data_IF_418595492302
#
_entry.id   IF_418595492302
#
_cell.length_a   1.000
_cell.length_b   1.000
_cell.length_c   1.000
_cell.angle_alpha   90.00
_cell.angle_beta   90.00
_cell.angle_gamma   90.00
#
_symmetry.space_group_name_H-M   'P 1'
#
loop_
_entity.id
_entity.type
_entity.pdbx_description
1 polymer ?
#
# COMPACT_ATOMS: atom_id res chain seq x y z
N UNK A 1 25.43 -0.22 -17.34
CA UNK A 1 24.04 -0.09 -18.48
C UNK A 1 22.85 0.26 -18.48
N UNK A 2 22.61 1.52 -18.39
CA UNK A 2 21.43 1.95 -17.84
C UNK A 2 20.47 1.35 -18.74
N UNK A 3 19.60 0.08 -17.87
CA UNK A 3 17.83 -0.58 -18.32
C UNK A 3 17.12 0.58 -18.40
N UNK A 4 16.83 1.13 -19.61
CA UNK A 4 16.02 2.15 -19.48
C UNK A 4 13.98 1.45 -19.40
N UNK A 5 13.97 1.83 -18.44
CA UNK A 5 12.58 1.42 -17.97
C UNK A 5 11.88 2.39 -18.98
N UNK A 6 11.43 1.49 -19.90
CA UNK A 6 10.41 2.27 -21.48
C UNK A 6 9.04 2.73 -20.80
N UNK A 7 8.74 3.64 -21.17
CA UNK A 7 7.43 3.73 -20.74
C UNK A 7 5.74 3.45 -21.06
N UNK A 8 5.23 4.05 -20.69
CA UNK A 8 3.69 3.72 -20.99
C UNK A 8 2.77 4.41 -21.41
N UNK A 9 1.67 3.48 -22.58
CA UNK A 9 0.71 4.74 -22.68
C UNK A 9 -0.41 4.77 -22.10
N UNK A 10 -1.10 5.91 -21.29
CA UNK A 10 -1.92 6.20 -20.84
C UNK A 10 -3.41 6.01 -21.03
N UNK A 11 -4.27 5.07 -20.98
CA UNK A 11 -5.56 4.89 -21.33
C UNK A 11 -6.43 6.18 -21.20
N UNK A 12 -6.25 6.70 -19.73
CA UNK A 12 -7.28 7.96 -19.66
C UNK A 12 -6.67 9.11 -20.37
N UNK A 13 -5.52 9.67 -20.47
CA UNK A 13 -4.67 11.22 -20.69
C UNK A 13 -4.53 10.56 -22.60
N UNK A 14 -4.55 9.71 -22.68
CA UNK A 14 -4.57 9.20 -24.42
C UNK A 14 -2.69 9.62 -24.92
N UNK A 15 -1.96 9.73 -23.81
CA UNK A 15 -0.72 9.90 -24.02
C UNK A 15 0.53 9.10 -23.69
N UNK A 16 1.60 9.30 -24.32
CA UNK A 16 2.98 8.55 -23.77
C UNK A 16 3.42 9.26 -22.85
N UNK A 17 3.34 8.74 -21.64
CA UNK A 17 4.84 9.36 -20.24
C UNK A 17 5.85 8.03 -20.69
N UNK A 18 6.37 9.36 -20.38
CA UNK A 18 8.51 7.73 -20.60
C UNK A 18 8.56 7.51 -19.32
N UNK A 19 8.27 7.87 -18.17
CA UNK A 19 8.03 7.56 -17.16
C UNK A 19 7.31 6.61 -16.55
N UNK A 20 7.56 5.46 -16.00
CA UNK A 20 7.02 4.57 -15.02
C UNK A 20 6.45 4.02 -14.44
N UNK A 21 5.27 4.44 -13.62
CA UNK A 21 5.05 4.64 -12.19
C UNK A 21 5.78 3.33 -11.43
N UNK A 22 6.25 3.28 -10.44
CA UNK A 22 6.96 1.99 -9.66
C UNK A 22 6.13 1.63 -8.36
N UNK A 23 5.64 3.22 -8.50
CA UNK A 23 4.77 2.68 -6.48
C UNK A 23 2.97 3.74 -7.25
N UNK A 24 2.10 3.45 -6.53
CA UNK A 24 0.45 3.59 -6.34
C UNK A 24 0.20 3.64 -4.45
N UNK A 25 -0.41 4.13 -4.64
CA UNK A 25 -1.58 4.46 -3.44
C UNK A 25 -2.41 5.03 -3.39
N UNK A 26 -3.38 4.80 -2.07
CA UNK A 26 -4.57 5.66 -1.75
C UNK A 26 -4.28 6.57 -0.73
N UNK A 27 -4.85 7.76 -0.50
CA UNK A 27 -3.86 8.61 0.64
C UNK A 27 -4.90 8.72 1.94
N UNK A 28 -5.84 7.88 1.69
CA UNK A 28 -6.99 7.73 3.03
C UNK A 28 -7.03 5.40 3.20
N UNK A 29 -7.49 4.88 3.89
CA UNK A 29 -8.41 4.00 3.55
C UNK A 29 -9.45 3.99 3.04
N UNK A 30 -10.20 2.97 2.35
CA UNK A 30 -11.08 2.60 1.85
C UNK A 30 -12.37 2.70 2.69
N UNK A 31 -12.54 2.26 3.71
CA UNK A 31 -13.76 2.97 4.79
C UNK A 31 -13.65 4.28 5.39
N UNK A 32 -12.94 5.25 4.92
CA UNK A 32 -12.96 6.64 5.12
C UNK A 32 -14.25 7.09 4.06
N UNK A 33 -13.88 5.91 2.90
CA UNK A 33 -15.54 7.05 1.77
C UNK A 33 -16.64 6.47 2.20
N UNK A 34 -16.88 5.62 3.21
CA UNK A 34 -18.15 5.01 3.92
C UNK A 34 -18.37 6.32 4.90
N UNK A 35 -17.91 7.44 5.02
CA UNK A 35 -17.93 8.46 5.86
C UNK A 35 -18.46 9.42 5.08
N UNK A 36 -19.92 10.48 5.68
CA UNK A 36 -20.28 11.51 5.08
C UNK A 36 -19.13 12.80 5.04
N UNK A 37 -19.22 13.60 4.45
CA UNK A 37 -17.68 14.47 4.06
C UNK A 37 -18.13 15.52 5.36
N UNK A 38 -19.10 16.32 5.32
CA UNK A 38 -19.30 16.84 6.74
C UNK A 38 -19.03 16.11 7.93
N UNK A 39 -19.02 15.22 8.55
CA UNK A 39 -18.44 14.17 9.62
C UNK A 39 -17.48 13.74 9.35
N UNK A 40 -16.51 13.49 8.60
CA UNK A 40 -15.13 13.31 8.75
C UNK A 40 -13.91 14.15 9.27
N UNK A 41 -14.10 15.39 9.78
CA UNK A 41 -13.00 16.21 10.15
C UNK A 41 -13.57 15.93 12.16
N UNK A 42 -14.87 15.68 12.26
CA UNK A 42 -15.05 14.77 13.97
C UNK A 42 -15.32 13.64 14.03
N UNK A 43 -14.88 12.44 13.19
CA UNK A 43 -14.64 11.51 13.32
C UNK A 43 -13.56 10.67 12.50
N UNK A 44 -12.61 11.06 11.97
CA UNK A 44 -11.42 10.94 11.92
C UNK A 44 -9.80 11.66 12.04
N UNK A 45 -8.99 10.85 13.04
CA UNK A 45 -8.17 11.59 13.02
C UNK A 45 -7.33 10.63 12.33
N UNK A 46 -6.21 11.81 11.52
CA UNK A 46 -5.22 10.80 10.60
C UNK A 46 -4.18 12.04 10.19
N UNK A 47 -2.91 10.91 10.19
CA UNK A 47 -1.77 11.15 9.41
C UNK A 47 -1.15 10.85 8.47
N UNK A 48 -0.26 11.20 7.78
CA UNK A 48 0.55 10.65 6.48
C UNK A 48 0.28 8.98 7.19
N UNK A 49 0.76 8.63 8.19
CA UNK A 49 0.98 7.25 8.12
C UNK A 49 -0.25 6.19 9.04
N UNK A 50 -1.00 6.85 9.96
CA UNK A 50 -1.99 6.54 10.82
C UNK A 50 -3.12 7.32 10.66
N UNK A 51 -4.33 6.46 10.93
CA UNK A 51 -5.70 6.55 10.76
C UNK A 51 -6.38 6.05 11.73
N UNK A 52 -7.02 7.02 12.39
CA UNK A 52 -8.44 6.09 13.54
C UNK A 52 -9.75 6.71 12.75
N UNK A 53 -10.85 5.69 12.86
CA UNK A 53 -11.85 6.51 12.65
C UNK A 53 -13.05 5.88 13.81
N UNK A 54 -13.57 6.89 14.20
CA UNK A 54 -14.58 6.97 15.34
C UNK A 54 -13.62 6.28 17.00
N UNK A 55 -12.73 7.01 16.89
CA UNK A 55 -11.98 6.07 18.20
C UNK A 55 -12.28 4.49 18.24
N UNK A 56 -12.55 3.62 17.47
CA UNK A 56 -13.03 2.56 17.27
C UNK A 56 -11.91 1.62 16.23
N UNK A 57 -11.34 2.29 15.32
CA UNK A 57 -10.97 1.58 13.85
C UNK A 57 -9.78 2.39 14.21
N UNK A 58 -8.61 1.54 13.46
CA UNK A 58 -7.10 1.94 13.89
C UNK A 58 -6.43 1.46 12.32
N UNK A 59 -5.75 1.97 11.75
CA UNK A 59 -5.26 2.09 10.42
C UNK A 59 -3.59 2.67 10.26
N UNK A 60 -3.07 1.29 10.04
CA UNK A 60 -1.42 2.33 9.54
C UNK A 60 -1.53 1.71 7.68
N UNK A 61 -0.42 3.00 7.38
CA UNK A 61 0.22 2.94 6.05
C UNK A 61 0.82 1.49 6.23
N UNK A 62 1.50 1.22 5.23
CA UNK A 62 2.71 0.71 4.62
C UNK A 62 2.52 -0.24 3.03
N UNK A 63 3.60 -0.91 2.52
CA UNK A 63 3.79 -1.23 1.53
C UNK A 63 3.89 -2.65 1.18
N UNK A 64 3.15 -3.05 -0.14
CA UNK A 64 3.24 -4.02 -0.50
C UNK A 64 4.02 -4.21 -1.51
N UNK A 65 5.80 -5.07 -1.04
CA UNK A 65 6.58 -5.08 -2.05
C UNK A 65 6.29 -6.41 -3.25
N UNK A 66 6.40 -5.95 -4.57
CA UNK A 66 6.17 -6.79 -5.91
C UNK A 66 7.59 -6.91 -6.07
N UNK A 67 8.40 -8.18 -6.33
CA UNK A 67 9.79 -8.27 -6.69
C UNK A 67 9.22 -7.28 -8.27
N UNK A 68 10.27 -7.49 -9.17
CA UNK A 68 9.99 -7.50 -10.35
C UNK A 68 11.57 -8.18 -11.22
N UNK A 69 10.73 -9.63 -11.94
CA UNK A 69 12.28 -11.07 -12.20
C UNK A 69 12.95 -10.11 -13.45
N UNK A 70 12.85 -9.11 -14.18
CA UNK A 70 13.69 -8.81 -15.12
C UNK A 70 14.00 -7.37 -14.85
N UNK A 71 13.69 -6.93 -13.19
CA UNK A 71 14.35 -5.25 -12.85
C UNK A 71 15.01 -5.52 -11.79
N UNK A 72 15.31 -4.48 -11.11
CA UNK A 72 16.80 -4.08 -10.26
C UNK A 72 15.64 -3.52 -8.60
N UNK A 73 14.41 -2.81 -8.65
CA UNK A 73 13.44 -2.42 -7.58
C UNK A 73 12.16 -2.69 -7.58
N UNK A 74 11.38 -3.33 -6.57
CA UNK A 74 10.49 -4.20 -6.61
C UNK A 74 9.24 -2.65 -7.26
N UNK A 75 8.18 -3.46 -6.94
CA UNK A 75 6.71 -2.53 -7.62
C UNK A 75 6.10 -2.05 -5.98
N UNK A 76 5.57 -1.39 -6.14
CA UNK A 76 5.19 -0.90 -4.69
C UNK A 76 3.36 -1.18 -4.72
N UNK A 77 2.87 -1.43 -3.80
CA UNK A 77 1.47 -0.85 -3.54
C UNK A 77 1.37 -0.24 -1.85
N UNK A 78 1.47 0.82 -2.05
CA UNK A 78 1.07 1.94 -0.03
C UNK A 78 -0.32 1.82 -0.08
N UNK A 79 -0.50 0.93 0.81
CA UNK A 79 -1.69 0.48 1.34
C UNK A 79 -1.98 0.51 2.96
N UNK A 80 -3.29 0.67 3.21
CA UNK A 80 -3.58 0.83 4.20
C UNK A 80 -3.99 -0.52 5.33
N UNK A 81 -3.93 -0.84 6.44
CA UNK A 81 -3.79 -2.16 6.85
C UNK A 81 -4.73 -1.89 8.72
N UNK A 82 -5.46 -2.27 9.06
CA UNK A 82 -6.23 -2.53 9.48
C UNK A 82 -6.02 -3.30 10.80
N UNK A 83 -5.60 -2.43 11.99
CA UNK A 83 -5.06 -3.12 13.26
C UNK A 83 -5.85 -3.43 14.42
N UNK A 84 -5.76 -4.27 15.36
CA UNK A 84 -6.72 -4.48 16.74
C UNK A 84 -5.64 -2.92 17.14
N UNK A 85 -7.06 -1.90 17.92
CA UNK A 85 -6.22 -1.21 19.22
C UNK A 85 -5.16 -1.59 19.95
N UNK A 86 -5.08 -2.87 20.60
CA UNK A 86 -3.63 -3.31 21.35
C UNK A 86 -2.51 -3.36 20.46
N UNK A 87 -2.53 -3.42 19.59
CA UNK A 87 -1.52 -3.52 17.66
C UNK A 87 -1.29 -2.09 17.22
N UNK A 88 -2.11 -1.11 17.36
CA UNK A 88 -1.88 0.07 16.63
C UNK A 88 -1.25 0.89 18.05
N UNK A 89 -1.94 0.53 19.45
CA UNK A 89 -1.20 1.11 20.75
C UNK A 89 0.31 0.68 20.83
N UNK A 90 0.61 -0.13 20.60
CA UNK A 90 2.39 -1.06 20.41
C UNK A 90 3.05 -0.09 19.18
N UNK A 91 2.52 -0.02 18.17
CA UNK A 91 2.97 0.72 16.86
C UNK A 91 3.34 2.32 17.59
N UNK A 92 1.89 2.62 18.12
CA UNK A 92 2.63 3.92 18.21
C UNK A 92 3.77 4.06 19.61
N UNK A 93 3.67 3.44 20.59
CA UNK A 93 4.44 3.21 21.60
C UNK A 93 5.99 3.14 21.27
N UNK A 94 6.16 2.27 19.93
CA UNK A 94 7.38 2.04 19.69
C UNK A 94 7.79 3.04 18.20
N UNK A 95 7.21 3.91 17.61
CA UNK A 95 7.19 4.47 16.72
C UNK A 95 8.80 4.98 16.30
N UNK A 96 9.28 5.64 17.27
CA UNK A 96 10.29 5.92 16.98
C UNK A 96 11.59 5.31 18.13
N UNK A 97 11.21 4.06 18.44
CA UNK A 97 12.16 3.33 19.04
C UNK A 97 13.08 2.72 17.82
N UNK A 98 14.49 2.99 18.23
CA UNK A 98 15.73 2.57 17.35
C UNK A 98 15.69 1.02 17.45
N UNK A 99 15.59 0.20 16.33
CA UNK A 99 15.41 -1.01 16.69
C UNK A 99 14.48 -1.94 16.93
N UNK A 100 13.20 -1.20 16.67
CA UNK A 100 11.85 -1.29 16.90
C UNK A 100 11.62 -2.62 16.02
N UNK A 101 12.10 -2.97 14.80
CA UNK A 101 12.39 -3.94 14.19
C UNK A 101 13.11 -5.61 14.37
N UNK A 102 13.29 -5.51 15.52
CA UNK A 102 13.71 -6.33 16.49
C UNK A 102 13.53 -6.62 17.22
N UNK A 103 12.23 -6.30 18.12
CA UNK A 103 11.19 -6.22 19.36
C UNK A 103 10.13 -6.39 18.80
N UNK A 104 9.80 -5.73 17.63
CA UNK A 104 7.73 -6.09 17.49
C UNK A 104 7.77 -7.24 16.56
N UNK A 105 7.06 -8.48 17.17
CA UNK A 105 6.77 -9.65 16.27
C UNK A 105 5.81 -8.93 15.33
N UNK A 106 5.76 -8.98 14.03
CA UNK A 106 4.75 -9.15 13.28
C UNK A 106 3.14 -9.14 13.56
N UNK A 107 2.39 -7.73 13.06
CA UNK A 107 1.14 -7.76 14.08
C UNK A 107 0.30 -8.34 12.45
N UNK A 108 -0.95 -9.34 13.16
CA UNK A 108 -2.19 -9.48 12.08
C UNK A 108 -2.62 -7.88 11.62
N UNK A 109 -3.13 -8.02 10.42
CA UNK A 109 -4.16 -7.05 10.28
C UNK A 109 -5.33 -7.48 8.92
N UNK A 110 -5.91 -6.48 8.36
CA UNK A 110 -6.81 -6.74 6.86
C UNK A 110 -6.49 -5.60 6.34
N UNK A 111 -6.78 -5.98 5.16
CA UNK A 111 -5.99 -4.99 4.15
C UNK A 111 -7.36 -3.93 3.60
N UNK A 112 -7.15 -2.87 3.91
CA UNK A 112 -8.33 -1.71 4.22
C UNK A 112 -7.90 -0.51 2.94
N UNK A 113 -7.49 -1.56 1.73
CA UNK A 113 -7.13 -0.89 0.56
C UNK A 113 -8.21 -1.33 -0.50
N UNK A 114 -8.54 -1.26 -1.62
CA UNK A 114 -9.00 -1.57 -2.63
C UNK A 114 -8.04 -1.73 -3.58
N UNK A 115 -7.47 -2.31 -4.53
CA UNK A 115 -6.61 -2.28 -5.13
C UNK A 115 -6.75 -2.07 -6.88
N UNK A 116 -7.28 -1.64 -8.00
CA UNK A 116 -8.34 -1.82 -8.76
C UNK A 116 -8.52 -2.55 -9.96
N UNK A 117 -6.68 -3.13 -9.62
CA UNK A 117 -5.77 -3.84 -11.83
C UNK A 117 -6.01 -5.73 -11.00
N UNK A 118 -6.84 -5.70 -9.60
CA UNK A 118 -6.97 -7.18 -9.27
C UNK A 118 -8.48 -7.59 -8.36
N UNK A 119 -8.43 -9.02 -8.64
CA UNK A 119 -9.72 -8.85 -7.72
C UNK A 119 -10.06 -8.01 -5.88
N UNK A 120 -11.26 -8.44 -5.91
CA UNK A 120 -11.66 -7.46 -3.94
C UNK A 120 -10.21 -7.74 -3.23
N UNK A 121 -9.40 -7.47 -3.15
CA UNK A 121 -8.40 -7.00 -2.22
C UNK A 121 -8.88 -6.78 -0.84
N UNK A 122 -9.84 -6.06 -0.13
CA UNK A 122 -10.39 -5.69 0.89
C UNK A 122 -10.73 -6.47 1.68
N UNK A 123 -10.27 -6.65 3.15
CA UNK A 123 -10.04 -7.65 4.15
C UNK A 123 -9.49 -9.25 3.44
N UNK A 124 -8.13 -8.56 2.48
CA UNK A 124 -7.19 -9.95 2.69
C UNK A 124 -6.25 -9.86 4.18
N UNK A 125 -5.71 -11.22 4.38
CA UNK A 125 -5.39 -11.10 6.01
C UNK A 125 -4.00 -10.77 5.29
N UNK A 126 -2.92 -9.68 6.37
CA UNK A 126 -2.04 -9.64 6.23
C UNK A 126 -0.84 -9.27 7.39
N UNK A 127 0.25 -9.37 7.61
CA UNK A 127 1.05 -9.67 8.28
C UNK A 127 1.80 -8.47 8.32
N UNK A 128 1.60 -7.04 9.50
CA UNK A 128 2.36 -6.01 8.96
C UNK A 128 3.89 -6.03 10.07
N UNK A 129 4.82 -6.17 8.96
CA UNK A 129 6.30 -6.35 9.45
C UNK A 129 6.84 -5.36 9.55
N UNK A 130 6.93 -4.43 11.16
CA UNK A 130 7.87 -2.91 11.30
C UNK A 130 9.11 -3.13 10.65
N UNK A 131 9.50 -1.80 10.30
CA UNK A 131 10.66 -1.64 9.45
C UNK A 131 11.64 -0.69 10.85
N UNK A 132 12.63 -0.25 10.49
CA UNK A 132 13.71 0.66 10.97
C UNK A 132 13.13 2.07 10.96
N UNK A 133 13.31 2.79 12.06
CA UNK A 133 12.87 4.36 11.80
C UNK A 133 13.17 5.02 10.84
N UNK A 134 11.86 5.73 9.83
CA UNK A 134 11.31 6.37 8.78
C UNK A 134 11.30 5.42 7.42
N UNK A 135 11.00 3.65 7.73
CA UNK A 135 10.69 3.15 6.71
C UNK A 135 9.46 2.85 7.44
N UNK A 136 8.55 3.00 6.11
CA UNK A 136 6.90 2.66 6.11
C UNK A 136 7.05 1.01 6.51
N UNK A 137 5.96 0.27 7.07
CA UNK A 137 6.07 -0.92 7.53
C UNK A 137 6.04 -1.73 6.08
N UNK A 138 6.41 -3.40 6.14
CA UNK A 138 6.48 -4.06 5.21
C UNK A 138 5.29 -4.77 5.22
N UNK A 139 4.53 -5.11 4.26
CA UNK A 139 3.15 -5.82 5.02
C UNK A 139 3.02 -7.32 3.86
N UNK A 140 3.23 -8.28 4.49
CA UNK A 140 3.12 -9.49 3.81
C UNK A 140 1.39 -10.37 3.53
N UNK A 141 1.47 -10.45 2.65
CA UNK A 141 0.16 -11.32 2.07
C UNK A 141 -0.05 -12.73 3.02
N UNK A 142 -1.22 -13.28 3.02
CA UNK A 142 -1.07 -14.19 3.66
C UNK A 142 -0.88 -15.35 2.23
N UNK A 143 -0.54 -16.51 2.03
CA UNK A 143 -0.03 -16.83 0.85
C UNK A 143 -1.18 -17.55 0.11
N UNK A 144 -2.37 -16.98 -0.18
CA UNK A 144 -3.23 -17.87 -0.76
C UNK A 144 -3.11 -17.80 -2.64
N UNK A 145 -4.09 -18.00 -3.20
CA UNK A 145 -4.09 -18.45 -4.49
C UNK A 145 -4.92 -16.24 -5.36
N UNK A 146 -4.96 -15.42 -4.20
CA UNK A 146 -5.38 -14.30 -4.92
C UNK A 146 -4.24 -13.96 -5.75
N UNK A 147 -4.44 -13.31 -6.49
CA UNK A 147 -3.22 -12.64 -7.35
C UNK A 147 -2.35 -12.02 -6.82
N UNK A 148 -2.87 -11.04 -6.29
CA UNK A 148 -1.78 -10.04 -5.40
C UNK A 148 -1.13 -11.06 -4.66
N UNK A 149 -1.18 -11.75 -3.86
CA UNK A 149 -0.42 -12.54 -3.27
C UNK A 149 0.33 -13.83 -3.29
N UNK A 150 -0.31 -14.52 -5.00
CA UNK A 150 1.14 -14.77 -5.98
C UNK A 150 2.05 -13.89 -6.44
N UNK A 151 1.61 -12.45 -6.89
CA UNK A 151 2.56 -11.72 -7.30
C UNK A 151 3.70 -11.24 -6.30
N UNK A 152 3.02 -11.01 -5.49
CA UNK A 152 3.96 -10.66 -3.97
C UNK A 152 5.25 -11.87 -3.61
N UNK A 153 4.97 -12.71 -3.90
CA UNK A 153 5.46 -13.98 -3.80
C UNK A 153 6.50 -14.41 -4.87
N UNK A 154 5.47 -14.51 -6.07
CA UNK A 154 6.30 -14.97 -7.28
C UNK A 154 7.13 -13.86 -8.02
N UNK A 155 6.83 -13.02 -7.68
CA UNK A 155 7.28 -11.69 -8.90
C UNK A 155 6.40 -11.33 -10.28
N UNK A 156 6.58 -10.31 -10.36
CA UNK A 156 6.19 -9.72 -12.11
C UNK A 156 6.94 -9.23 -12.65
N UNK A 157 6.92 -9.08 -14.10
CA UNK A 157 7.59 -8.54 -14.90
C UNK A 157 7.51 -7.40 -14.93
N UNK A 158 8.23 -6.27 -15.84
CA UNK A 158 8.22 -4.94 -16.24
C UNK A 158 6.91 -4.64 -17.04
N UNK A 159 7.05 -5.82 -18.10
CA UNK A 159 5.51 -6.05 -18.69
C UNK A 159 4.15 -5.65 -18.31
N UNK A 160 4.03 -6.48 -16.57
CA UNK A 160 3.17 -6.53 -15.83
C UNK A 160 3.11 -5.39 -15.62
N UNK A 161 3.84 -4.69 -14.87
CA UNK A 161 4.37 -3.13 -14.01
C UNK A 161 3.17 -2.35 -15.53
N UNK A 162 3.43 -2.03 -16.53
CA UNK A 162 2.94 -1.54 -17.58
C UNK A 162 1.59 -1.52 -17.67
N UNK A 163 1.50 -2.93 -17.85
CA UNK A 163 -0.17 -3.13 -17.81
C UNK A 163 -0.57 -2.51 -16.97
N UNK A 164 -0.34 -2.51 -15.78
CA UNK A 164 -0.53 -1.97 -14.27
C UNK A 164 -0.93 -0.75 -14.61
N UNK A 165 -0.20 -0.16 -15.27
CA UNK A 165 0.44 1.75 -15.28
C UNK A 165 -0.88 2.12 -16.58
N UNK A 166 -1.27 1.10 -17.70
CA UNK A 166 -2.53 1.44 -18.32
C UNK A 166 -3.84 1.47 -17.98
N UNK A 167 -4.01 0.41 -17.11
CA UNK A 167 -5.04 0.41 -16.33
C UNK A 167 -5.48 1.55 -15.35
N UNK A 168 -4.01 1.87 -14.19
CA UNK A 168 -4.27 2.79 -13.89
C UNK A 168 -4.12 3.85 -13.90
N UNK A 169 -4.76 4.63 -14.31
CA UNK A 169 -4.46 6.53 -14.65
C UNK A 169 -4.22 7.10 -13.06
N UNK A 170 -3.44 7.64 -13.32
CA UNK A 170 -2.67 9.21 -12.61
C UNK A 170 -3.99 10.29 -12.78
N UNK A 171 -5.20 9.56 -12.52
CA UNK A 171 -5.71 11.27 -12.34
C UNK A 171 -4.84 12.34 -11.96
N UNK A 172 -4.38 13.41 -12.19
CA UNK A 172 -4.21 14.55 -11.71
C UNK A 172 -2.76 15.15 -12.43
N UNK A 173 -2.56 15.86 -12.44
CA UNK A 173 -1.59 17.07 -12.44
C UNK A 173 -0.65 16.70 -11.28
N UNK A 174 1.06 16.85 -11.30
CA UNK A 174 1.29 17.48 -10.79
C UNK A 174 1.80 18.63 -11.10
N UNK A 175 1.04 19.65 -9.57
CA UNK A 175 1.37 21.35 -10.00
C UNK A 175 2.71 22.12 -10.39
#
# INVERSE_FOLDING_TARGET
>A
MSKHIEGFFCKCCGKYHDELPMSYGSPVPDYFYDIPTEEQESRVEMNEDLCIIDDEHFFIRGCIEIPIVDGNEPFIWDVWISLSEANFNKTNDYWEVEGREKELEPMFGWLSTSIPCYPETLNLKTMVHTRSVGVSPFIELEPTSHPLAVEQREGITIERVKLISEELCEGGEQQ
#
